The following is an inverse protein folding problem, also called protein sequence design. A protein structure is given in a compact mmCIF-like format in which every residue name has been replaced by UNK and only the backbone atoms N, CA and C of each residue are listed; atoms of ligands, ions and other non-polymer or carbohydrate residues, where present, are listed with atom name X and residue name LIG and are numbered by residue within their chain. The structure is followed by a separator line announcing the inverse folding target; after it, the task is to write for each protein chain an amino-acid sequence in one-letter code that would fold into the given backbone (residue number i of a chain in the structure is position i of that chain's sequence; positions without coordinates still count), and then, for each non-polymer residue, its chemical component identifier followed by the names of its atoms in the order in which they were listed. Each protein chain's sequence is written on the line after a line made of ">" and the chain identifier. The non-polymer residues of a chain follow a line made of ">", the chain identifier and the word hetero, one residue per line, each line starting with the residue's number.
data_IF_897133274377
#
_entry.id   IF_897133274377
#
_cell.length_a   1.000
_cell.length_b   1.000
_cell.length_c   1.000
_cell.angle_alpha   90.00
_cell.angle_beta   90.00
_cell.angle_gamma   90.00
#
_symmetry.space_group_name_H-M   'P 1'
#
loop_
_entity.id
_entity.type
_entity.pdbx_description
1 polymer ?
#
# COMPACT_ATOMS: atom_id res chain seq x y z
N UNK A 1 38.60 -19.16 -16.30
CA UNK A 1 37.17 -19.16 -15.82
C UNK A 1 36.44 -18.23 -14.87
N UNK A 2 35.46 -17.84 -15.60
CA UNK A 2 35.36 -16.26 -15.36
C UNK A 2 33.90 -16.26 -14.36
N UNK A 3 34.15 -15.45 -12.76
CA UNK A 3 33.49 -15.66 -12.15
C UNK A 3 32.28 -14.94 -12.06
N UNK A 4 31.03 -16.04 -12.13
CA UNK A 4 29.78 -15.73 -12.50
C UNK A 4 29.54 -14.45 -10.82
N UNK A 5 29.69 -14.59 -9.95
CA UNK A 5 29.52 -13.86 -8.53
C UNK A 5 29.45 -12.15 -8.84
N UNK A 6 30.15 -11.94 -9.94
CA UNK A 6 30.84 -10.32 -9.87
C UNK A 6 29.32 -9.57 -10.66
N UNK A 7 28.90 -10.54 -11.72
CA UNK A 7 27.46 -10.01 -12.75
C UNK A 7 26.27 -9.40 -11.97
N UNK A 8 26.14 -9.73 -10.60
CA UNK A 8 25.38 -9.31 -9.93
C UNK A 8 25.30 -7.34 -9.52
N UNK A 9 26.30 -6.93 -9.79
CA UNK A 9 26.38 -5.35 -9.41
C UNK A 9 26.11 -4.80 -11.06
N UNK A 10 25.62 -5.04 -11.41
CA UNK A 10 24.60 -4.48 -13.24
C UNK A 10 23.51 -5.26 -13.42
N UNK A 11 23.00 -6.34 -12.43
CA UNK A 11 21.75 -6.38 -13.10
C UNK A 11 20.43 -5.27 -12.47
N UNK A 12 20.21 -4.44 -13.09
CA UNK A 12 19.44 -3.32 -12.54
C UNK A 12 18.06 -4.71 -11.91
N UNK A 13 17.96 -4.35 -10.50
CA UNK A 13 17.22 -5.13 -9.69
C UNK A 13 16.29 -4.85 -10.27
N UNK A 14 14.96 -5.64 -10.39
CA UNK A 14 14.05 -5.73 -11.17
C UNK A 14 13.05 -4.72 -9.72
N UNK A 15 13.18 -3.48 -9.85
CA UNK A 15 12.11 -2.78 -8.89
C UNK A 15 10.54 -3.45 -8.37
N UNK A 16 10.58 -3.87 -7.35
CA UNK A 16 9.46 -4.62 -6.87
C UNK A 16 8.26 -3.91 -7.20
N UNK A 17 7.62 -4.68 -8.38
CA UNK A 17 6.56 -4.17 -8.83
C UNK A 17 5.23 -4.36 -8.09
N UNK A 18 5.29 -5.03 -6.76
CA UNK A 18 4.35 -4.86 -5.83
C UNK A 18 4.37 -3.81 -5.02
N UNK A 19 5.59 -2.99 -5.03
CA UNK A 19 5.14 -2.00 -3.84
C UNK A 19 4.55 -0.62 -4.06
N UNK A 20 3.36 -0.27 -3.35
CA UNK A 20 2.86 1.24 -3.80
C UNK A 20 3.59 1.78 -3.41
N UNK A 21 3.94 2.96 -4.46
CA UNK A 21 4.58 4.07 -4.56
C UNK A 21 3.38 4.92 -4.12
N UNK A 22 3.42 6.28 -4.13
CA UNK A 22 2.93 7.47 -3.50
C UNK A 22 1.35 7.48 -4.38
N UNK A 23 0.39 8.46 -3.75
CA UNK A 23 -0.93 8.59 -4.22
C UNK A 23 -0.67 9.30 -5.18
N UNK A 24 -1.73 9.34 -6.43
CA UNK A 24 -2.00 10.24 -7.88
C UNK A 24 -0.59 10.05 -8.95
N UNK A 25 0.56 9.16 -8.77
CA UNK A 25 1.79 9.05 -8.97
C UNK A 25 1.34 9.32 -10.78
N UNK A 26 1.58 9.78 -11.79
CA UNK A 26 0.61 10.08 -13.06
C UNK A 26 1.97 8.56 -13.88
N UNK A 27 3.30 8.39 -13.16
CA UNK A 27 3.73 6.77 -14.15
C UNK A 27 4.48 6.08 -12.81
N UNK A 28 4.22 5.28 -12.72
CA UNK A 28 4.77 4.75 -11.29
C UNK A 28 6.06 3.90 -11.41
N UNK A 29 6.43 3.60 -13.28
CA UNK A 29 7.33 2.81 -13.78
C UNK A 29 8.61 3.76 -14.07
N UNK A 30 8.16 5.30 -14.62
CA UNK A 30 8.98 6.63 -14.36
C UNK A 30 9.16 7.42 -13.26
N UNK A 31 8.69 7.07 -12.15
CA UNK A 31 8.77 7.68 -10.89
C UNK A 31 10.43 7.65 -10.39
N UNK A 32 11.29 6.84 -10.57
CA UNK A 32 12.45 6.82 -10.34
C UNK A 32 13.17 7.57 -11.04
N UNK A 33 12.90 7.63 -12.22
CA UNK A 33 13.86 8.70 -13.25
C UNK A 33 13.47 9.90 -12.91
N UNK A 34 12.24 11.14 -12.44
CA UNK A 34 11.81 12.13 -11.76
C UNK A 34 11.55 12.39 -10.81
N UNK A 35 11.77 11.70 -10.02
CA UNK A 35 11.76 12.15 -8.72
C UNK A 35 13.51 12.27 -7.86
N UNK A 36 13.37 13.69 -7.55
CA UNK A 36 14.64 13.90 -6.96
C UNK A 36 14.67 13.73 -5.34
N UNK A 37 14.11 12.92 -4.76
CA UNK A 37 14.28 12.48 -3.22
C UNK A 37 14.60 13.80 -2.31
N UNK A 38 13.87 14.74 -2.77
CA UNK A 38 14.28 16.02 -1.80
C UNK A 38 13.25 15.91 -0.45
N UNK A 39 12.62 14.62 -0.39
CA UNK A 39 11.69 14.80 1.29
C UNK A 39 10.95 14.84 1.55
N UNK A 40 10.24 16.10 0.80
CA UNK A 40 9.37 16.69 1.13
C UNK A 40 7.71 16.60 1.20
N UNK A 41 7.44 15.33 0.74
CA UNK A 41 6.76 14.18 1.19
C UNK A 41 6.52 13.37 1.89
N UNK A 42 7.94 13.11 2.53
CA UNK A 42 7.52 12.71 3.95
C UNK A 42 7.28 13.21 5.07
N UNK A 43 8.23 14.59 4.86
CA UNK A 43 7.81 15.36 5.70
C UNK A 43 6.56 16.32 5.93
N UNK A 44 5.83 16.18 5.04
CA UNK A 44 4.69 16.76 5.15
C UNK A 44 3.37 15.95 5.05
N UNK A 45 3.50 14.63 5.10
CA UNK A 45 2.67 13.28 5.50
C UNK A 45 2.14 13.22 7.07
N UNK A 46 0.80 14.13 6.86
CA UNK A 46 0.39 13.89 8.31
C UNK A 46 0.38 12.79 9.71
N UNK A 47 -0.30 11.70 8.83
CA UNK A 47 0.24 9.99 9.12
C UNK A 47 1.46 9.56 9.22
N UNK A 48 2.59 10.04 8.74
CA UNK A 48 3.66 9.69 9.07
C UNK A 48 4.26 8.15 7.88
N UNK A 49 3.25 7.72 7.30
CA UNK A 49 3.03 6.41 6.73
C UNK A 49 4.13 6.42 5.19
N UNK A 50 4.58 7.68 4.54
CA UNK A 50 5.25 7.74 3.39
C UNK A 50 6.70 7.77 4.01
N UNK A 51 7.92 6.86 3.87
CA UNK A 51 8.98 6.56 4.27
C UNK A 51 9.89 6.36 2.82
N UNK A 52 11.66 6.79 3.75
CA UNK A 52 12.56 6.23 2.21
C UNK A 52 12.74 4.90 2.42
N UNK A 53 12.23 4.10 1.15
CA UNK A 53 12.50 3.12 0.86
C UNK A 53 13.97 2.82 0.07
N UNK A 54 13.84 1.73 -1.05
CA UNK A 54 14.96 1.02 -1.55
C UNK A 54 15.43 2.24 -2.44
N UNK A 55 16.98 3.02 -2.18
CA UNK A 55 17.33 3.89 -3.11
C UNK A 55 17.35 5.32 -2.66
N UNK A 56 16.77 5.11 -1.59
CA UNK A 56 16.03 6.35 -0.88
C UNK A 56 14.56 7.10 -1.67
N UNK A 57 14.26 6.50 -2.67
CA UNK A 57 12.53 7.23 -3.36
C UNK A 57 11.91 6.92 -1.86
N UNK A 58 10.77 7.85 -2.14
CA UNK A 58 9.69 7.55 -0.98
C UNK A 58 8.34 6.63 -1.68
N UNK A 59 8.24 5.53 -0.20
CA UNK A 59 7.46 4.54 -0.16
C UNK A 59 6.18 4.89 0.88
N UNK A 60 5.20 4.15 0.46
CA UNK A 60 4.20 4.01 1.86
C UNK A 60 4.34 2.87 2.52
N UNK A 61 4.37 2.96 3.34
CA UNK A 61 4.47 1.85 4.76
C UNK A 61 2.68 1.96 5.81
N UNK A 62 2.08 0.77 5.20
CA UNK A 62 0.83 0.84 6.09
C UNK A 62 0.67 0.67 7.53
N UNK A 63 2.10 -0.14 7.68
CA UNK A 63 2.28 -0.94 9.10
C UNK A 63 2.41 0.82 10.15
N UNK A 64 2.93 1.31 9.49
CA UNK A 64 2.52 2.59 10.31
C UNK A 64 1.40 2.88 10.71
N UNK A 65 0.03 3.93 9.74
CA UNK A 65 -1.00 4.15 9.57
C UNK A 65 -1.42 4.21 7.97
N UNK A 66 -2.58 4.97 8.00
CA UNK A 66 -3.12 4.90 6.45
C UNK A 66 -2.75 6.10 5.42
N UNK A 67 -3.25 6.44 4.59
CA UNK A 67 -3.81 7.18 3.76
C UNK A 67 -4.83 7.36 3.34
N UNK A 68 -4.72 9.23 4.44
CA UNK A 68 -6.03 10.04 4.06
C UNK A 68 -6.52 10.52 2.54
N UNK A 69 -5.96 10.16 2.08
CA UNK A 69 -6.03 10.91 0.54
C UNK A 69 -5.97 12.48 0.71
N UNK A 70 -5.67 13.27 1.77
CA UNK A 70 -5.67 14.42 1.89
C UNK A 70 -4.74 15.30 0.70
N UNK A 71 -3.84 14.57 -0.10
CA UNK A 71 -2.91 15.07 -1.53
C UNK A 71 -2.28 15.99 -1.05
N UNK A 72 -1.88 16.11 0.22
CA UNK A 72 -0.28 17.13 0.73
C UNK A 72 1.01 16.77 -0.15
N UNK A 73 1.00 15.27 -0.33
CA UNK A 73 2.06 14.64 -0.85
C UNK A 73 2.76 15.02 -2.46
N UNK A 74 1.67 15.37 -2.98
CA UNK A 74 1.64 16.03 -4.43
C UNK A 74 1.77 16.85 -4.59
N UNK A 75 1.18 17.68 -3.49
CA UNK A 75 0.70 19.66 -3.42
C UNK A 75 2.32 19.90 -3.21
N UNK A 76 3.18 19.79 -2.39
CA UNK A 76 4.43 19.99 -1.79
C UNK A 76 5.63 19.44 -2.55
N UNK A 77 5.22 18.56 -3.39
CA UNK A 77 6.55 17.91 -4.81
C UNK A 77 6.74 19.01 -5.76
N UNK A 78 8.11 19.75 -6.04
CA UNK A 78 8.46 20.36 -7.33
C UNK A 78 8.38 19.88 -8.07
N UNK A 79 8.50 18.42 -8.37
CA UNK A 79 8.34 17.63 -9.64
C UNK A 79 7.15 17.64 -10.22
N UNK A 80 7.00 17.66 -11.58
CA UNK A 80 5.31 17.26 -12.61
C UNK A 80 5.08 15.65 -11.82
N UNK A 81 5.22 14.84 -11.40
CA UNK A 81 5.15 13.44 -10.79
C UNK A 81 3.76 13.34 -10.82
N UNK A 82 2.62 14.09 -10.47
CA UNK A 82 1.69 13.73 -10.21
C UNK A 82 0.02 14.12 -10.84
N UNK A 83 -0.89 13.13 -11.02
CA UNK A 83 -1.93 13.29 -11.51
C UNK A 83 -2.87 14.67 -10.74
N UNK A 84 -3.72 15.45 -11.50
CA UNK A 84 -4.49 15.93 -10.77
C UNK A 84 -5.63 15.31 -9.04
N UNK A 85 -5.72 15.81 -8.09
CA UNK A 85 -6.31 15.19 -6.84
C UNK A 85 -8.12 14.67 -7.60
N UNK A 86 -8.43 15.08 -8.36
CA UNK A 86 -9.88 13.94 -8.57
C UNK A 86 -9.62 13.25 -9.54
N UNK A 87 -8.22 12.98 -10.08
CA UNK A 87 -8.07 11.43 -10.50
C UNK A 87 -7.96 10.55 -9.69
N UNK A 88 -8.04 9.58 -9.99
CA UNK A 88 -8.18 8.24 -9.15
C UNK A 88 -6.35 7.92 -8.69
N UNK A 89 -6.62 8.07 -6.66
CA UNK A 89 -4.93 8.01 -6.60
C UNK A 89 -4.33 6.56 -6.85
N UNK A 90 -4.70 5.22 -6.52
CA UNK A 90 -3.97 4.41 -7.36
C UNK A 90 -5.48 2.95 -7.63
N UNK A 91 -4.53 1.80 -7.94
CA UNK A 91 -5.43 0.56 -8.42
C UNK A 91 -5.07 0.12 -7.12
N UNK A 92 -4.76 0.46 -5.61
CA UNK A 92 -4.10 -0.58 -5.05
C UNK A 92 -5.55 -0.95 -4.36
N UNK A 93 -5.56 -2.39 -4.00
CA UNK A 93 -6.87 -2.84 -3.13
C UNK A 93 -5.78 -3.59 -2.04
N UNK A 94 -6.75 -4.09 -1.02
CA UNK A 94 -6.75 -4.62 0.23
C UNK A 94 -6.56 -6.23 -0.12
N UNK A 95 -5.45 -7.16 0.26
CA UNK A 95 -5.96 -8.44 -0.07
C UNK A 95 -5.52 -9.22 1.51
N UNK A 96 -6.49 -10.03 1.72
CA UNK A 96 -6.54 -10.73 3.47
C UNK A 96 -5.55 -12.48 2.80
N UNK A 97 -4.48 -12.95 3.44
CA UNK A 97 -3.96 -14.18 3.22
C UNK A 97 -4.31 -15.22 4.24
N UNK A 98 -4.03 -16.35 4.45
CA UNK A 98 -4.42 -17.38 4.92
C UNK A 98 -3.89 -17.21 6.55
N UNK A 99 -3.18 -16.33 6.94
CA UNK A 99 -2.55 -16.14 8.43
C UNK A 99 -4.08 -15.19 9.24
N UNK A 100 -4.96 -14.88 8.46
CA UNK A 100 -6.06 -14.46 8.75
C UNK A 100 -6.83 -15.40 10.30
N UNK A 101 -7.04 -14.29 11.33
CA UNK A 101 -7.36 -15.20 12.75
C UNK A 101 -9.38 -15.81 12.35
N UNK A 102 -9.57 -15.32 11.80
CA UNK A 102 -10.90 -15.63 11.03
C UNK A 102 -11.14 -16.98 10.40
N UNK A 103 -10.20 -17.01 9.17
CA UNK A 103 -9.72 -17.71 8.88
C UNK A 103 -9.04 -19.20 9.77
N UNK A 104 -8.80 -19.14 10.90
CA UNK A 104 -8.53 -20.07 11.79
C UNK A 104 -9.58 -20.27 13.18
N UNK A 105 -10.84 -19.53 12.74
CA UNK A 105 -11.95 -19.60 13.77
C UNK A 105 -12.00 -18.90 14.70
N UNK A 106 -11.36 -18.06 14.64
CA UNK A 106 -10.84 -16.81 16.23
C UNK A 106 -12.18 -15.46 15.33
N UNK A 107 -12.74 -15.17 16.41
CA UNK A 107 -13.34 -14.11 16.00
C UNK A 107 -12.88 -12.66 16.02
N UNK A 108 -12.49 -11.81 14.93
CA UNK A 108 -11.70 -10.37 14.62
C UNK A 108 -12.84 -9.80 13.69
N UNK A 109 -12.98 -8.70 14.21
CA UNK A 109 -13.48 -7.61 12.94
C UNK A 109 -12.76 -6.27 12.82
N UNK A 110 -11.36 -6.43 13.44
CA UNK A 110 -10.75 -5.10 13.35
C UNK A 110 -10.70 -4.31 12.01
N UNK A 111 -10.30 -5.18 11.03
CA UNK A 111 -10.39 -4.50 9.33
C UNK A 111 -12.09 -3.71 9.00
N UNK A 112 -12.66 -4.41 9.42
CA UNK A 112 -14.44 -4.32 9.36
C UNK A 112 -14.19 -2.81 9.76
N UNK A 113 -14.18 -3.19 10.97
CA UNK A 113 -14.17 -1.61 11.79
C UNK A 113 -13.82 -0.43 11.53
N UNK A 114 -12.59 -0.30 11.00
CA UNK A 114 -11.90 0.43 10.51
C UNK A 114 -11.57 0.76 8.55
N UNK A 115 -12.60 -0.13 8.29
CA UNK A 115 -12.65 0.18 6.75
C UNK A 115 -14.16 1.61 6.10
N UNK A 116 -13.65 2.60 6.72
CA UNK A 116 -14.41 3.52 6.40
C UNK A 116 -15.62 3.53 4.86
N UNK A 117 -14.95 3.05 3.76
CA UNK A 117 -16.07 2.67 2.58
C UNK A 117 -16.60 1.12 2.68
N UNK A 118 -16.09 0.77 3.79
CA UNK A 118 -17.29 -0.46 4.38
C UNK A 118 -17.10 -1.05 3.10
N UNK A 119 -15.83 -1.66 2.81
CA UNK A 119 -15.36 -2.34 1.78
C UNK A 119 -15.18 -3.98 1.98
N UNK A 120 -14.98 -3.74 3.68
CA UNK A 120 -14.66 -5.23 4.28
C UNK A 120 -16.08 -5.51 5.40
N UNK A 121 -16.43 -6.28 4.58
CA UNK A 121 -17.71 -7.69 5.47
C UNK A 121 -17.30 -8.57 6.24
N UNK A 122 -18.03 -8.76 7.20
CA UNK A 122 -17.89 -10.67 7.41
C UNK A 122 -19.43 -11.27 7.25
N UNK A 123 -19.32 -12.42 6.43
CA UNK A 123 -20.38 -13.41 6.33
C UNK A 123 -19.92 -14.42 7.09
N UNK A 124 -21.50 -14.63 7.54
CA UNK A 124 -21.83 -15.82 8.77
C UNK A 124 -22.06 -17.31 7.72
N UNK A 125 -20.59 -18.37 8.15
CA UNK A 125 -20.32 -19.52 7.58
C UNK A 125 -20.81 -20.81 8.89
N UNK A 126 -21.81 -21.65 8.19
CA UNK A 126 -22.00 -22.41 8.94
C UNK A 126 -20.88 -23.32 9.80
N UNK A 127 -20.57 -23.47 11.27
CA UNK A 127 -19.77 -24.12 11.76
C UNK A 127 -18.56 -23.20 11.88
N UNK A 128 -18.41 -21.74 11.32
CA UNK A 128 -17.36 -21.05 11.85
C UNK A 128 -17.92 -20.06 12.20
N UNK A 129 -16.71 -18.68 12.87
CA UNK A 129 -16.93 -17.63 12.52
C UNK A 129 -17.12 -17.03 11.24
N UNK A 130 -17.63 -15.75 11.49
CA UNK A 130 -18.00 -14.69 10.67
C UNK A 130 -16.37 -14.71 9.72
N UNK A 131 -16.73 -14.94 8.33
CA UNK A 131 -15.43 -14.75 7.47
C UNK A 131 -15.03 -13.36 6.49
N UNK A 132 -14.40 -13.01 6.50
CA UNK A 132 -13.95 -11.75 5.92
C UNK A 132 -14.36 -11.50 4.44
N UNK A 133 -14.92 -10.84 3.99
CA UNK A 133 -14.91 -10.70 2.03
C UNK A 133 -14.46 -9.39 1.69
N UNK A 134 -13.97 -8.66 0.73
CA UNK A 134 -13.26 -7.42 0.39
C UNK A 134 -14.41 -7.10 -1.09
N UNK A 135 -15.01 -6.25 -1.12
CA UNK A 135 -15.89 -5.59 -2.37
C UNK A 135 -14.32 -4.33 -2.78
N UNK A 136 -13.57 -5.45 -4.03
CA UNK A 136 -13.09 -4.58 -4.93
C UNK A 136 -13.02 -2.95 -5.24
N UNK A 137 -14.55 -3.02 -5.28
CA UNK A 137 -14.81 -1.55 -6.54
C UNK A 137 -15.14 -0.70 -5.06
N UNK A 138 -14.97 -1.01 -3.87
CA UNK A 138 -15.10 0.27 -2.73
C UNK A 138 -13.92 -0.24 -2.21
N UNK A 139 -13.07 -0.80 -2.35
CA UNK A 139 -12.17 -0.63 -1.40
C UNK A 139 -10.84 0.50 -2.22
N UNK A 140 -10.90 1.84 -1.43
CA UNK A 140 -10.07 2.19 -1.91
C UNK A 140 -8.81 2.14 -1.78
N UNK A 141 -7.88 0.94 -0.81
CA UNK A 141 -6.21 0.60 -0.72
C UNK A 141 -6.08 1.55 0.15
N UNK A 142 -6.52 2.25 1.07
CA UNK A 142 -6.22 3.74 2.09
C UNK A 142 -4.95 2.74 2.97
N UNK A 143 -5.14 1.46 3.21
CA UNK A 143 -4.23 0.70 4.57
C UNK A 143 -5.13 0.74 5.34
N UNK A 144 -5.86 1.23 5.66
CA UNK A 144 -6.64 1.31 7.70
C UNK A 144 -6.35 -0.44 7.78
N UNK A 145 -7.22 -0.87 7.24
CA UNK A 145 -7.24 -2.50 7.91
C UNK A 145 -5.87 -3.15 8.29
N UNK A 146 -4.95 -2.83 7.63
CA UNK A 146 -3.12 -2.95 7.64
C UNK A 146 -2.70 -2.93 9.28
N UNK A 147 -2.56 -1.74 9.32
CA UNK A 147 -2.17 -1.09 10.37
C UNK A 147 -2.85 -2.17 12.27
N UNK A 148 -4.10 -1.62 11.51
CA UNK A 148 -5.27 -2.47 12.86
C UNK A 148 -5.01 -4.04 12.68
N UNK A 149 -4.37 -4.61 12.06
CA UNK A 149 -4.52 -6.40 11.83
C UNK A 149 -3.53 -6.80 12.83
N UNK A 150 -3.83 -7.72 13.38
CA UNK A 150 -3.45 -7.96 14.80
C UNK A 150 -2.86 -9.42 14.35
N UNK A 151 -2.49 -9.94 13.47
CA UNK A 151 -2.08 -10.93 12.71
C UNK A 151 -1.24 -10.51 11.84
N UNK A 152 -1.27 -9.01 11.25
CA UNK A 152 -0.52 -9.03 9.88
C UNK A 152 -0.81 -9.36 8.57
N UNK A 153 -2.22 -10.03 8.70
CA UNK A 153 -2.99 -11.17 7.59
C UNK A 153 -3.10 -10.32 6.57
N UNK A 154 -3.14 -8.69 6.87
CA UNK A 154 -3.49 -7.99 5.32
C UNK A 154 -2.41 -7.40 4.52
N UNK A 155 -2.92 -6.84 3.03
CA UNK A 155 -1.58 -6.50 2.95
C UNK A 155 -2.26 -5.34 1.50
N UNK A 156 -1.90 -4.42 1.20
CA UNK A 156 -2.19 -3.71 -0.21
C UNK A 156 -1.29 -3.62 -1.32
N UNK A 157 -2.29 -4.19 -2.51
CA UNK A 157 -0.92 -4.43 -3.20
C UNK A 157 -1.44 -3.52 -4.59
N UNK A 158 -1.31 -3.36 -6.29
CA UNK A 158 -1.64 -3.12 -7.11
C UNK A 158 -2.15 -4.19 -8.16
N UNK A 159 -1.29 -5.47 -7.90
CA UNK A 159 -1.90 -6.76 -8.29
C UNK A 159 -2.51 -8.01 -7.85
N UNK A 160 -3.24 -8.50 -8.53
CA UNK A 160 -4.41 -9.46 -8.29
C UNK A 160 -3.41 -10.51 -8.50
#
# INVERSE_FOLDING_TARGET
>A
MVDLSRRRLFSRKKVDDGLIRLPWLADRMQFTDQCTRCGKCVEQCETQIIVKGDGGFPTVDFSIDECTFCYRCAEVCPESLFLAKDAQPWQARAIINESCLSYHNVECRSCDEMCEPMAIQFKLEIGKVAQPQINLDECSGCGACVSVCPSSSINVSINE
#
